data_IF_234634468519
#
_entry.id   IF_234634468519
#
_cell.length_a   1.000
_cell.length_b   1.000
_cell.length_c   1.000
_cell.angle_alpha   90.00
_cell.angle_beta   90.00
_cell.angle_gamma   90.00
#
_symmetry.space_group_name_H-M   'P 1'
#
loop_
_entity.id
_entity.type
_entity.pdbx_description
1 polymer ?
#
# COMPACT_ATOMS: atom_id res chain seq x y z
N UNK A 1 7.87 4.31 -11.43
CA UNK A 1 7.82 3.54 -9.99
C UNK A 1 8.44 2.62 -9.65
N UNK A 2 8.48 1.55 -10.15
CA UNK A 2 8.59 0.03 -9.88
C UNK A 2 10.55 0.17 -9.71
N UNK A 3 11.21 0.62 -10.70
CA UNK A 3 12.51 1.13 -10.88
C UNK A 3 13.28 1.86 -9.71
N UNK A 4 12.38 2.52 -9.49
CA UNK A 4 12.87 3.38 -8.16
C UNK A 4 13.41 3.15 -7.35
N UNK A 5 12.35 2.27 -6.29
CA UNK A 5 11.98 1.30 -5.25
C UNK A 5 13.01 0.03 -5.59
N UNK A 6 12.88 -0.48 -6.69
CA UNK A 6 14.67 -1.48 -7.05
C UNK A 6 15.81 -0.71 -6.70
N UNK A 7 15.80 0.45 -7.30
CA UNK A 7 17.10 1.33 -6.90
C UNK A 7 17.31 1.43 -5.67
N UNK A 8 16.65 2.18 -4.47
CA UNK A 8 16.51 2.34 -3.53
C UNK A 8 16.51 1.19 -2.30
N UNK A 9 15.94 0.19 -2.82
CA UNK A 9 16.12 -1.31 -1.97
C UNK A 9 17.01 -2.00 -2.02
N UNK A 10 17.80 -1.99 -3.32
CA UNK A 10 18.50 -2.84 -3.67
C UNK A 10 19.86 -2.73 -3.94
N UNK A 11 20.14 -1.50 -4.24
CA UNK A 11 21.04 -0.71 -4.68
C UNK A 11 21.73 0.32 -3.86
N UNK A 12 20.52 0.82 -2.93
CA UNK A 12 20.94 2.08 -1.97
C UNK A 12 20.78 3.28 -2.91
N UNK A 13 20.35 3.48 -4.24
CA UNK A 13 20.91 4.52 -4.74
C UNK A 13 19.39 5.29 -5.26
N UNK A 14 19.19 6.64 -4.87
CA UNK A 14 18.39 7.80 -4.84
C UNK A 14 19.18 8.26 -6.34
N UNK A 15 17.81 8.43 -7.29
CA UNK A 15 18.05 9.13 -8.84
C UNK A 15 16.62 9.56 -9.37
N UNK A 16 16.62 10.88 -9.64
CA UNK A 16 15.68 11.39 -10.50
C UNK A 16 14.80 10.46 -11.85
N UNK A 17 13.62 10.80 -11.73
CA UNK A 17 12.87 10.22 -13.05
C UNK A 17 13.26 9.70 -13.91
N UNK A 18 14.54 10.87 -14.45
CA UNK A 18 14.87 10.46 -15.82
C UNK A 18 15.80 9.93 -16.06
N UNK A 19 16.58 9.57 -14.70
CA UNK A 19 18.08 9.23 -14.86
C UNK A 19 18.24 8.07 -14.44
N UNK A 20 16.62 7.58 -14.03
CA UNK A 20 16.51 5.64 -13.57
C UNK A 20 16.14 5.19 -15.34
N UNK A 21 15.26 6.14 -16.09
CA UNK A 21 14.69 5.32 -17.46
C UNK A 21 15.60 4.27 -18.51
N UNK A 22 17.29 4.73 -18.46
CA UNK A 22 17.93 3.52 -18.89
C UNK A 22 17.81 2.33 -18.05
N UNK A 23 17.19 2.16 -16.79
CA UNK A 23 17.45 0.80 -16.05
C UNK A 23 16.11 0.52 -16.27
N UNK A 24 15.21 1.15 -16.32
CA UNK A 24 13.77 0.93 -16.53
C UNK A 24 13.35 0.06 -18.12
N UNK A 25 13.87 0.47 -19.12
CA UNK A 25 14.03 0.22 -20.57
C UNK A 25 15.22 -0.88 -20.27
N UNK A 26 15.79 -1.52 -19.73
CA UNK A 26 16.17 -2.51 -19.52
C UNK A 26 15.75 -3.87 -19.27
N UNK A 27 14.72 -3.36 -17.90
CA UNK A 27 13.75 -4.04 -17.31
C UNK A 27 12.87 -4.58 -18.05
N UNK A 28 12.46 -3.92 -19.68
CA UNK A 28 11.40 -4.31 -20.45
C UNK A 28 11.77 -5.15 -21.88
N UNK A 29 13.03 -4.80 -21.97
CA UNK A 29 13.30 -5.12 -22.76
C UNK A 29 13.99 -6.53 -22.92
N UNK A 30 13.99 -7.81 -23.85
CA UNK A 30 14.18 -8.86 -23.55
C UNK A 30 15.66 -9.36 -24.43
N UNK A 31 16.34 -9.02 -23.37
CA UNK A 31 18.19 -8.76 -23.85
C UNK A 31 18.64 -10.00 -23.56
N UNK A 32 18.85 -11.26 -24.30
CA UNK A 32 19.63 -12.56 -23.79
C UNK A 32 20.89 -12.69 -24.53
N UNK A 33 21.70 -12.79 -23.77
CA UNK A 33 23.28 -12.96 -24.12
C UNK A 33 24.07 -12.18 -24.71
N UNK A 34 23.47 -10.95 -24.42
CA UNK A 34 24.20 -9.43 -24.68
C UNK A 34 24.91 -8.61 -22.86
N UNK A 35 25.76 -8.45 -23.07
CA UNK A 35 26.50 -7.43 -22.02
C UNK A 35 25.69 -6.22 -22.20
N UNK A 36 24.74 -5.52 -21.18
CA UNK A 36 24.22 -4.26 -21.08
C UNK A 36 24.65 -3.35 -20.03
N UNK A 37 24.83 -2.43 -20.54
CA UNK A 37 25.47 -1.55 -19.07
C UNK A 37 23.99 -0.14 -19.34
N UNK A 38 23.85 0.29 -18.21
CA UNK A 38 22.32 1.40 -17.92
C UNK A 38 23.10 2.15 -17.22
N UNK A 39 23.17 3.69 -17.66
CA UNK A 39 23.93 4.70 -17.12
C UNK A 39 22.74 5.45 -16.31
N UNK A 40 22.96 5.15 -14.94
CA UNK A 40 22.04 6.35 -13.91
C UNK A 40 22.49 7.40 -13.77
N UNK A 41 21.68 8.37 -14.30
CA UNK A 41 22.54 10.17 -13.88
C UNK A 41 21.45 10.38 -13.45
N UNK A 42 21.57 11.76 -12.64
CA UNK A 42 20.68 12.62 -12.51
C UNK A 42 20.39 12.87 -10.65
N UNK A 43 20.79 13.52 -10.09
CA UNK A 43 20.65 13.61 -8.51
C UNK A 43 19.47 14.67 -8.30
N UNK A 44 18.37 15.52 -8.86
CA UNK A 44 18.00 16.78 -8.92
C UNK A 44 16.28 16.48 -8.24
N UNK A 45 16.15 15.68 -7.32
CA UNK A 45 14.88 15.55 -6.89
C UNK A 45 14.80 15.63 -5.58
N UNK A 46 13.50 16.29 -5.23
CA UNK A 46 12.87 16.65 -4.09
C UNK A 46 12.38 15.88 -2.86
N UNK A 47 12.88 16.25 -1.87
CA UNK A 47 12.19 14.67 -0.77
C UNK A 47 10.85 14.40 -0.47
N UNK A 48 9.66 15.67 -0.94
CA UNK A 48 8.56 15.13 -1.03
C UNK A 48 8.06 14.13 -2.45
N UNK A 49 8.66 14.82 -3.25
CA UNK A 49 8.67 13.88 -4.55
C UNK A 49 9.17 12.13 -4.04
N UNK A 50 9.91 12.43 -3.63
CA UNK A 50 11.15 10.59 -3.23
C UNK A 50 9.85 10.27 -2.30
N UNK A 51 9.33 10.88 -1.36
CA UNK A 51 7.73 10.35 -0.20
C UNK A 51 6.60 9.91 -0.77
N UNK A 52 6.37 10.74 -2.17
CA UNK A 52 5.27 10.28 -2.69
C UNK A 52 5.66 9.10 -3.51
N UNK A 53 6.75 9.09 -4.31
CA UNK A 53 7.29 7.86 -5.24
C UNK A 53 7.45 6.53 -4.22
N UNK A 54 7.99 6.82 -3.10
CA UNK A 54 7.94 5.79 -2.44
C UNK A 54 6.90 4.73 -1.59
N UNK A 55 5.34 5.89 -1.23
CA UNK A 55 4.48 5.53 -0.85
C UNK A 55 3.39 4.87 -1.95
N UNK A 56 3.62 5.32 -3.19
CA UNK A 56 2.74 5.22 -4.63
C UNK A 56 3.31 3.52 -4.76
N UNK A 57 4.40 3.59 -4.64
CA UNK A 57 5.64 1.86 -5.04
C UNK A 57 4.78 0.85 -3.78
N UNK A 58 5.19 1.54 -2.71
CA UNK A 58 4.51 0.68 -1.90
C UNK A 58 3.22 -0.11 -1.94
N UNK A 59 2.25 1.06 -2.25
CA UNK A 59 0.69 0.61 -2.50
C UNK A 59 1.05 -0.10 -3.84
N UNK A 60 1.12 0.00 -4.99
CA UNK A 60 1.80 -0.72 -6.02
C UNK A 60 1.92 -2.06 -5.63
N UNK A 61 2.37 -2.41 -4.83
CA UNK A 61 3.46 -3.64 -4.30
C UNK A 61 2.55 -4.71 -3.18
N UNK A 62 1.47 -3.85 -3.06
CA UNK A 62 0.70 -4.63 -2.17
C UNK A 62 1.32 -4.60 -0.63
N UNK A 63 2.19 -3.30 -0.49
CA UNK A 63 2.94 -3.23 0.80
C UNK A 63 2.46 -2.53 1.50
N UNK A 64 1.26 -1.96 1.18
CA UNK A 64 0.35 -0.68 2.30
C UNK A 64 -1.11 -1.07 1.13
N UNK A 65 -1.79 -1.27 2.32
CA UNK A 65 -2.95 -1.69 1.82
C UNK A 65 -4.30 -0.99 2.91
N UNK A 66 -4.91 0.12 2.42
CA UNK A 66 -6.12 1.15 2.95
C UNK A 66 -7.64 0.49 2.52
N UNK A 67 -8.49 -0.03 3.49
CA UNK A 67 -9.57 -0.50 2.84
C UNK A 67 -10.44 0.28 4.18
N UNK A 68 -12.22 0.49 4.27
CA UNK A 68 -13.01 0.73 4.94
C UNK A 68 -13.98 -0.06 5.46
N UNK A 69 -14.44 -0.11 6.52
CA UNK A 69 -15.17 -0.93 7.06
C UNK A 69 -16.45 -0.75 7.22
N UNK A 70 -17.71 -0.54 7.50
CA UNK A 70 -18.93 -0.17 8.17
C UNK A 70 -18.92 -1.14 9.79
N UNK A 71 -19.38 -0.44 10.95
CA UNK A 71 -19.52 -1.39 12.25
C UNK A 71 -20.27 -0.62 12.33
N UNK A 72 -21.47 -1.86 13.50
CA UNK A 72 -22.34 -1.18 14.15
C UNK A 72 -21.22 -0.02 15.71
N UNK A 73 -22.34 1.26 15.40
CA UNK A 73 -21.31 2.07 16.89
C UNK A 73 -22.31 1.50 17.84
N UNK A 74 -20.99 0.34 18.55
CA UNK A 74 -21.21 -0.41 19.44
C UNK A 74 -20.11 -0.80 20.07
N UNK A 75 -19.40 -0.82 21.38
CA UNK A 75 -18.64 -0.59 22.14
C UNK A 75 -17.98 -2.16 22.07
N UNK A 76 -16.83 -2.59 21.60
CA UNK A 76 -15.87 -3.74 21.19
C UNK A 76 -15.90 -4.20 19.49
N UNK A 77 -16.61 -3.30 18.69
CA UNK A 77 -16.04 -3.45 17.40
C UNK A 77 -14.44 -3.27 17.01
N UNK A 78 -14.54 -1.78 17.49
CA UNK A 78 -12.72 -1.96 16.94
C UNK A 78 -11.82 -3.06 17.56
N UNK A 79 -11.93 -3.47 18.94
CA UNK A 79 -11.28 -4.49 19.21
C UNK A 79 -11.05 -5.51 17.90
N UNK A 80 -12.28 -6.15 17.85
CA UNK A 80 -12.80 -6.92 17.11
C UNK A 80 -11.99 -7.24 15.71
N UNK A 81 -11.85 -5.53 15.26
CA UNK A 81 -11.22 -5.51 13.83
C UNK A 81 -9.50 -5.24 14.09
N UNK A 82 -9.28 -4.80 15.63
CA UNK A 82 -7.90 -4.92 15.52
C UNK A 82 -7.30 -6.38 16.18
N UNK A 83 -7.92 -7.43 16.65
CA UNK A 83 -8.04 -8.99 16.25
C UNK A 83 -8.09 -9.34 15.16
N UNK A 84 -9.06 -9.12 14.19
CA UNK A 84 -9.01 -10.27 12.88
C UNK A 84 -7.26 -9.57 12.23
N UNK A 85 -7.19 -8.02 12.02
CA UNK A 85 -5.72 -7.87 11.93
C UNK A 85 -4.67 -8.60 12.55
N UNK A 86 -4.34 -8.70 13.57
CA UNK A 86 -3.62 -9.06 14.20
C UNK A 86 -3.40 -11.22 14.09
N UNK A 87 -4.09 -11.10 13.86
CA UNK A 87 -4.40 -12.74 13.41
C UNK A 87 -4.03 -12.86 12.26
N UNK A 88 -3.76 -11.75 11.33
CA UNK A 88 -3.20 -11.92 9.75
C UNK A 88 -2.03 -11.58 9.91
N UNK A 89 -1.06 -11.01 10.51
CA UNK A 89 0.10 -10.31 11.07
C UNK A 89 0.18 -8.90 10.04
N UNK A 90 -1.02 -8.37 10.24
CA UNK A 90 -1.40 -6.66 9.30
C UNK A 90 -1.09 -5.84 10.54
N UNK A 91 -0.10 -5.16 10.34
CA UNK A 91 0.71 -4.12 11.04
C UNK A 91 -0.44 -2.22 11.20
N UNK A 92 -1.32 -2.46 11.56
CA UNK A 92 -1.97 -1.05 11.20
C UNK A 92 -1.21 0.13 11.37
N UNK A 93 -0.76 0.85 10.33
CA UNK A 93 -0.48 2.26 10.33
C UNK A 93 -1.07 3.44 10.61
N UNK A 94 -2.28 3.59 10.45
CA UNK A 94 -3.15 4.84 10.13
C UNK A 94 -4.70 3.95 10.59
N UNK A 95 -5.54 4.57 11.79
CA UNK A 95 -6.90 4.36 11.97
C UNK A 95 -7.35 5.70 11.92
N UNK A 96 -8.85 5.73 11.31
CA UNK A 96 -9.64 7.08 11.47
C UNK A 96 -11.15 6.56 11.79
N UNK A 97 -11.82 6.87 12.76
CA UNK A 97 -12.96 6.63 12.71
C UNK A 97 -14.10 7.63 12.16
N UNK A 98 -14.72 7.78 11.45
CA UNK A 98 -15.62 8.42 10.76
C UNK A 98 -16.95 8.61 11.13
N UNK A 99 -17.25 9.01 12.25
CA UNK A 99 -18.76 9.44 12.95
C UNK A 99 -19.83 9.70 12.07
N UNK A 100 -19.35 10.54 11.29
CA UNK A 100 -20.25 11.77 11.02
C UNK A 100 -20.37 12.03 9.46
N UNK A 101 -19.72 11.21 8.75
CA UNK A 101 -19.82 11.04 7.19
C UNK A 101 -21.44 9.92 6.47
N UNK A 102 -22.44 9.84 7.32
CA UNK A 102 -22.95 9.08 6.79
C UNK A 102 -24.70 9.95 7.74
N UNK A 103 -24.99 11.61 7.32
CA UNK A 103 -26.17 11.74 7.58
C UNK A 103 -27.55 10.43 8.25
N UNK A 104 -27.49 10.12 7.23
CA UNK A 104 -28.60 9.39 6.60
C UNK A 104 -28.93 8.03 7.51
N UNK A 105 -27.46 7.42 8.12
CA UNK A 105 -27.69 6.18 8.70
C UNK A 105 -27.04 6.21 10.24
N UNK A 106 -27.93 6.44 11.65
CA UNK A 106 -27.78 6.94 13.07
C UNK A 106 -27.18 5.41 13.60
N UNK A 107 -26.59 4.69 13.28
CA UNK A 107 -26.39 3.28 13.29
C UNK A 107 -24.73 2.75 13.05
N UNK A 108 -24.31 2.84 11.82
CA UNK A 108 -22.87 2.44 11.01
C UNK A 108 -21.77 3.48 11.61
N UNK A 109 -20.45 2.72 11.79
CA UNK A 109 -19.68 4.01 11.60
C UNK A 109 -18.66 3.37 10.46
N UNK A 110 -17.86 4.57 9.77
CA UNK A 110 -16.80 3.81 9.02
C UNK A 110 -15.75 3.99 9.65
N UNK A 111 -14.93 3.02 9.30
CA UNK A 111 -13.82 2.67 10.23
C UNK A 111 -12.69 2.79 9.16
N UNK A 112 -12.11 3.78 8.79
CA UNK A 112 -10.95 3.92 7.96
C UNK A 112 -9.74 3.46 8.10
N UNK A 113 -9.16 1.56 7.84
CA UNK A 113 -7.62 1.14 8.30
C UNK A 113 -6.84 1.44 7.17
N UNK A 114 -5.50 2.12 7.52
CA UNK A 114 -4.39 1.49 6.80
C UNK A 114 -3.38 0.48 7.37
N UNK A 115 -2.94 -0.83 6.53
CA UNK A 115 -2.22 -1.56 6.98
C UNK A 115 -0.62 -2.09 6.59
N UNK A 116 0.28 -2.00 7.29
CA UNK A 116 1.11 -3.24 6.14
C UNK A 116 1.12 -4.17 6.04
N UNK A 117 1.24 -4.69 4.41
CA UNK A 117 0.69 -6.33 4.48
C UNK A 117 2.31 -6.69 3.40
N UNK A 118 2.40 -8.06 3.12
CA UNK A 118 3.22 -8.69 2.07
C UNK A 118 2.74 -9.37 1.04
N UNK A 119 2.09 -7.90 0.22
CA UNK A 119 1.62 -8.23 -1.05
C UNK A 119 0.31 -8.50 -1.05
N UNK A 120 -0.21 -8.53 -2.62
CA UNK A 120 -1.88 -8.85 -2.87
C UNK A 120 -2.26 -10.16 -2.33
N UNK A 121 -1.43 -11.43 -2.32
CA UNK A 121 -1.66 -12.43 -1.64
C UNK A 121 -2.73 -12.70 0.02
N UNK A 122 -1.44 -11.53 0.54
CA UNK A 122 -1.70 -11.29 1.70
C UNK A 122 -3.09 -10.01 2.21
N UNK A 123 -3.66 -9.24 1.20
CA UNK A 123 -4.48 -8.30 1.15
C UNK A 123 -5.98 -8.89 0.60
N UNK A 124 -5.79 -10.15 -0.05
CA UNK A 124 -6.44 -11.29 0.04
C UNK A 124 -7.44 -11.88 0.82
N UNK A 125 -6.26 -12.91 1.95
CA UNK A 125 -6.27 -13.69 3.00
C UNK A 125 -7.28 -12.38 3.97
N UNK A 126 -6.90 -11.29 4.21
CA UNK A 126 -7.44 -10.34 5.35
C UNK A 126 -8.62 -9.94 4.61
N UNK A 127 -8.97 -9.74 3.63
CA UNK A 127 -10.46 -9.47 2.92
C UNK A 127 -11.03 -10.89 3.42
N UNK A 128 -10.73 -11.92 2.91
CA UNK A 128 -11.38 -12.93 3.21
C UNK A 128 -11.86 -13.46 4.37
N UNK A 129 -10.84 -13.06 5.32
CA UNK A 129 -11.01 -13.48 7.08
C UNK A 129 -12.26 -12.35 7.61
N UNK A 130 -12.48 -11.02 6.83
CA UNK A 130 -13.38 -10.30 7.11
C UNK A 130 -14.57 -10.50 6.96
N UNK A 131 -14.63 -10.75 5.68
CA UNK A 131 -15.54 -11.75 5.12
C UNK A 131 -16.33 -12.53 5.40
N UNK A 132 -15.45 -13.51 5.99
CA UNK A 132 -16.07 -14.64 7.02
C UNK A 132 -16.27 -14.30 8.09
N UNK A 133 -16.31 -13.50 9.17
CA UNK A 133 -16.62 -12.89 9.79
C UNK A 133 -18.16 -11.61 9.66
N UNK A 134 -18.42 -11.69 8.49
CA UNK A 134 -19.33 -10.85 8.31
C UNK A 134 -19.10 -9.19 8.01
N UNK A 135 -18.41 -8.89 8.10
CA UNK A 135 -17.48 -7.36 7.62
C UNK A 135 -17.30 -7.73 5.78
N UNK A 136 -18.15 -6.24 5.42
CA UNK A 136 -17.51 -5.86 4.16
C UNK A 136 -16.54 -4.94 4.01
N UNK A 137 -15.44 -4.98 3.15
CA UNK A 137 -14.39 -4.37 3.08
C UNK A 137 -14.31 -3.34 1.67
N UNK A 138 -14.47 -2.23 1.87
CA UNK A 138 -14.29 -1.56 0.19
C UNK A 138 -12.72 -0.93 0.29
N UNK A 139 -11.99 -1.45 -0.44
CA UNK A 139 -10.68 -0.95 -1.00
C UNK A 139 -10.76 0.26 -1.21
N UNK A 140 -9.81 0.84 -0.35
CA UNK A 140 -9.56 2.87 -1.00
C UNK A 140 -8.35 2.53 -1.68
N UNK A 141 -8.52 2.88 -2.86
CA UNK A 141 -7.20 3.82 -3.54
C UNK A 141 -6.92 5.30 -2.86
N UNK A 142 -5.80 5.17 -2.25
CA UNK A 142 -5.01 6.36 -1.44
C UNK A 142 -3.63 6.48 -2.47
#
# INVERSE_FOLDING_TARGET
>A
METFLLLVEKHKIVAENSGILPVAAVKKLNIKGKKVVAVVSGGNIDVLTISSMINKGLIMRGRIFTFSVQLADKPGQLLKVAELLSKQNANVIKLEHNQFKNLSRFKDVELQVTVETNGEEHIHKIIEVFKKEGYEIERLNS
#
